data_IF_841571458303
#
_entry.id   IF_841571458303
#
_cell.length_a   1.000
_cell.length_b   1.000
_cell.length_c   1.000
_cell.angle_alpha   90.00
_cell.angle_beta   90.00
_cell.angle_gamma   90.00
#
_symmetry.space_group_name_H-M   'P 1'
#
loop_
_entity.id
_entity.type
_entity.pdbx_description
1 polymer ?
#
# COMPACT_ATOMS: atom_id res chain seq x y z
N UNK A 1 -21.96 -5.25 -13.43
CA UNK A 1 -20.05 -4.61 -12.71
C UNK A 1 -19.69 -4.84 -12.08
N UNK A 2 -18.66 -4.46 -11.31
CA UNK A 2 -18.33 -4.65 -9.92
C UNK A 2 -18.80 -3.29 -8.91
N UNK A 3 -19.09 -3.03 -7.67
CA UNK A 3 -19.47 -2.23 -7.18
C UNK A 3 -18.13 -1.12 -6.86
N UNK A 4 -16.87 -2.11 -7.03
CA UNK A 4 -15.66 -1.28 -6.80
C UNK A 4 -15.03 -0.48 -8.01
N UNK A 5 -15.39 -1.01 -9.76
CA UNK A 5 -15.23 -0.56 -10.61
C UNK A 5 -14.64 0.88 -10.93
N UNK A 6 -15.60 2.01 -10.42
CA UNK A 6 -15.06 3.01 -10.79
C UNK A 6 -13.94 3.55 -10.02
N UNK A 7 -13.63 2.57 -8.77
CA UNK A 7 -12.25 3.21 -7.94
C UNK A 7 -11.04 2.61 -8.53
N UNK A 8 -11.53 1.49 -8.84
CA UNK A 8 -10.28 0.69 -10.06
C UNK A 8 -10.09 1.52 -11.15
N UNK A 9 -10.82 2.17 -11.64
CA UNK A 9 -10.56 2.99 -12.99
C UNK A 9 -10.10 4.15 -12.49
N UNK A 10 -10.18 4.28 -11.32
CA UNK A 10 -9.64 5.89 -10.70
C UNK A 10 -8.20 5.48 -10.64
N UNK A 11 -7.75 4.60 -9.69
CA UNK A 11 -6.29 3.92 -9.78
C UNK A 11 -5.88 3.33 -10.96
N UNK A 12 -6.27 3.07 -11.35
CA UNK A 12 -5.59 2.86 -13.23
C UNK A 12 -5.19 4.11 -13.48
N UNK A 13 -6.42 5.40 -13.32
CA UNK A 13 -5.94 6.57 -14.25
C UNK A 13 -5.10 7.38 -13.25
N UNK A 14 -4.80 7.12 -11.84
CA UNK A 14 -4.38 7.46 -11.39
C UNK A 14 -2.70 7.27 -11.27
N UNK A 15 -2.29 6.23 -11.91
CA UNK A 15 -0.88 5.25 -11.92
C UNK A 15 -0.54 5.97 -13.58
N UNK A 16 -1.38 6.18 -14.32
CA UNK A 16 -1.79 6.76 -15.55
C UNK A 16 -0.37 8.82 -15.28
N UNK A 17 -1.53 9.27 -14.52
CA UNK A 17 -1.02 10.53 -13.85
C UNK A 17 0.36 10.32 -13.21
N UNK A 18 1.11 9.24 -12.37
CA UNK A 18 1.98 9.21 -12.28
C UNK A 18 2.95 8.89 -13.17
N UNK A 19 2.73 8.29 -13.78
CA UNK A 19 3.84 7.46 -15.61
C UNK A 19 3.77 9.12 -15.90
N UNK A 20 3.43 10.13 -16.15
CA UNK A 20 3.34 10.88 -17.03
C UNK A 20 4.36 12.17 -16.49
N UNK A 21 4.32 12.21 -14.91
CA UNK A 21 4.62 13.12 -14.33
C UNK A 21 6.28 12.44 -14.18
N UNK A 22 6.28 11.11 -14.11
CA UNK A 22 7.75 10.55 -14.08
C UNK A 22 8.54 10.78 -15.33
N UNK A 23 7.86 10.84 -16.60
CA UNK A 23 8.28 10.83 -17.94
C UNK A 23 8.54 12.62 -18.33
N UNK A 24 7.86 13.25 -18.03
CA UNK A 24 8.10 14.68 -17.89
C UNK A 24 9.53 15.52 -16.93
N UNK A 25 9.63 14.51 -16.34
CA UNK A 25 10.77 15.25 -15.49
C UNK A 25 10.06 16.48 -14.23
N UNK A 26 9.05 16.83 -14.42
CA UNK A 26 8.39 17.77 -13.60
C UNK A 26 7.79 17.29 -11.95
N UNK A 27 7.98 17.55 -10.96
CA UNK A 27 7.65 17.84 -10.19
C UNK A 27 7.84 16.85 -9.02
N UNK A 28 9.01 16.56 -8.91
CA UNK A 28 9.63 16.83 -7.40
C UNK A 28 10.07 17.73 -6.87
N UNK A 29 9.06 18.24 -5.84
CA UNK A 29 8.95 19.29 -4.37
C UNK A 29 9.43 18.92 -3.95
N UNK A 30 10.59 19.08 -2.99
CA UNK A 30 11.29 18.38 -1.62
C UNK A 30 10.97 19.46 -0.92
N UNK A 31 9.58 18.92 0.11
CA UNK A 31 9.11 19.49 1.51
C UNK A 31 10.73 20.03 2.17
N UNK A 32 10.89 20.92 3.08
CA UNK A 32 11.46 21.05 3.82
C UNK A 32 12.30 20.28 5.19
N UNK A 33 11.08 19.40 5.12
CA UNK A 33 11.49 18.20 6.37
C UNK A 33 11.36 17.10 5.90
N UNK A 34 11.96 16.37 4.89
CA UNK A 34 12.63 14.95 4.57
C UNK A 34 11.57 14.38 3.89
N UNK A 35 10.31 14.70 3.78
CA UNK A 35 9.53 13.81 3.05
C UNK A 35 9.55 14.22 1.39
N UNK A 36 9.47 13.56 0.41
CA UNK A 36 9.10 13.92 -0.48
C UNK A 36 7.79 14.32 -1.43
N UNK A 37 7.01 15.40 -1.38
CA UNK A 37 5.96 15.02 -1.58
C UNK A 37 6.02 15.44 -3.22
N UNK A 38 5.01 14.79 -4.14
CA UNK A 38 5.34 15.19 -5.79
C UNK A 38 3.97 16.09 -5.79
N UNK A 39 3.86 16.59 -7.43
CA UNK A 39 2.34 16.57 -7.58
C UNK A 39 1.70 15.49 -8.19
N UNK A 40 2.84 14.40 -8.09
CA UNK A 40 1.51 13.01 -8.70
C UNK A 40 0.80 12.43 -7.33
N UNK A 41 0.88 12.73 -6.43
CA UNK A 41 0.82 12.61 -5.14
C UNK A 41 -0.33 13.20 -4.95
N UNK A 42 -0.76 14.62 -5.19
CA UNK A 42 -2.11 15.17 -4.50
C UNK A 42 -3.04 14.99 -6.02
N UNK A 43 -2.76 14.64 -7.29
CA UNK A 43 -3.07 14.36 -8.29
C UNK A 43 -3.69 12.73 -8.75
N UNK A 44 -2.74 11.85 -7.98
CA UNK A 44 -3.25 10.76 -8.03
C UNK A 44 -4.52 10.14 -6.65
N UNK A 45 -4.31 11.63 -5.50
CA UNK A 45 -5.41 11.33 -4.68
C UNK A 45 -6.68 11.69 -4.74
N UNK A 46 -6.42 13.18 -5.55
CA UNK A 46 -7.51 14.03 -6.44
C UNK A 46 -8.47 13.03 -7.14
N UNK A 47 -7.76 12.24 -8.12
CA UNK A 47 -8.56 11.71 -9.11
C UNK A 47 -9.20 10.42 -8.34
N UNK A 48 -8.48 9.75 -7.26
CA UNK A 48 -9.71 8.77 -6.62
C UNK A 48 -10.57 8.87 -5.97
N UNK A 49 -10.21 10.52 -5.20
CA UNK A 49 -11.38 10.88 -4.42
C UNK A 49 -12.41 11.74 -5.01
N UNK A 50 -12.45 11.81 -6.40
CA UNK A 50 -13.43 12.24 -7.17
C UNK A 50 -13.88 11.62 -7.55
N UNK A 51 -13.74 9.99 -7.71
CA UNK A 51 -14.50 9.02 -7.70
C UNK A 51 -14.93 8.50 -6.45
N UNK A 52 -14.45 8.71 -5.35
CA UNK A 52 -15.53 8.13 -4.22
C UNK A 52 -16.30 9.05 -4.42
N UNK A 53 -16.53 10.33 -4.18
CA UNK A 53 -17.50 11.49 -4.39
C UNK A 53 -18.46 10.63 -4.89
N UNK A 54 -17.97 11.03 -6.42
CA UNK A 54 -19.35 10.76 -7.21
C UNK A 54 -19.95 8.89 -6.63
N UNK A 55 -19.36 7.98 -6.61
CA UNK A 55 -19.59 7.09 -6.35
C UNK A 55 -20.33 6.51 -4.60
N UNK A 56 -19.35 6.96 -3.87
CA UNK A 56 -19.67 6.94 -2.36
C UNK A 56 -19.63 8.09 -1.34
N UNK A 57 -20.92 8.89 -1.90
CA UNK A 57 -20.54 10.02 -1.65
C UNK A 57 -20.97 10.59 0.51
N UNK A 58 -21.49 9.40 1.34
CA UNK A 58 -21.53 9.06 2.81
C UNK A 58 -20.47 8.61 3.32
N UNK A 59 -19.60 7.66 2.38
CA UNK A 59 -18.20 6.94 2.74
C UNK A 59 -17.39 7.74 3.87
N UNK A 60 -16.74 7.41 4.70
CA UNK A 60 -16.04 8.21 5.33
C UNK A 60 -14.02 8.11 4.47
N UNK A 61 -13.16 9.10 4.63
CA UNK A 61 -12.00 8.82 3.98
C UNK A 61 -11.13 9.24 4.88
N UNK A 62 -9.91 8.34 4.98
CA UNK A 62 -8.49 8.57 5.70
C UNK A 62 -7.21 8.91 4.46
N UNK A 63 -7.07 9.59 4.16
CA UNK A 63 -5.80 9.48 3.36
C UNK A 63 -5.23 10.75 3.36
N UNK A 64 -3.34 9.99 3.01
CA UNK A 64 -2.65 10.71 3.28
C UNK A 64 -2.32 11.96 3.01
N UNK A 65 -2.60 12.84 1.92
CA UNK A 65 -2.32 13.81 1.65
C UNK A 65 -3.42 14.81 2.15
N UNK A 66 -3.68 16.06 2.66
CA UNK A 66 -4.29 16.87 2.91
C UNK A 66 -4.48 18.22 2.22
N UNK A 67 -5.83 18.29 1.96
CA UNK A 67 -6.52 19.43 1.26
C UNK A 67 -6.01 20.62 1.87
N UNK A 68 -5.41 21.27 3.32
CA UNK A 68 -4.68 22.31 3.51
C UNK A 68 -3.28 22.42 3.46
N UNK A 69 -2.63 20.99 3.14
CA UNK A 69 -1.32 21.01 2.78
C UNK A 69 -0.84 20.99 1.28
N UNK A 70 -1.75 20.64 0.67
CA UNK A 70 -2.16 21.34 -0.82
C UNK A 70 -2.18 23.28 -1.17
N UNK A 71 -3.27 23.96 -0.37
CA UNK A 71 -3.29 25.06 -0.09
C UNK A 71 -2.03 25.69 0.41
N UNK A 72 -0.87 24.95 0.60
CA UNK A 72 0.26 25.49 1.70
C UNK A 72 1.68 25.12 0.54
N UNK A 73 1.16 24.58 -0.62
CA UNK A 73 2.00 24.95 -2.00
C UNK A 73 1.74 25.95 -2.50
N UNK A 74 3.31 26.79 -3.31
CA UNK A 74 3.28 27.36 -4.12
C UNK A 74 2.37 27.43 -5.27
N UNK A 75 1.50 28.38 -5.48
CA UNK A 75 0.44 28.77 -6.87
C UNK A 75 1.11 28.29 -7.81
N UNK A 76 2.21 28.15 -8.50
CA UNK A 76 2.60 27.92 -9.66
C UNK A 76 2.31 25.80 -9.45
N UNK A 77 2.62 25.72 -8.18
CA UNK A 77 2.73 23.86 -8.53
C UNK A 77 1.29 23.43 -8.02
N UNK A 78 0.51 23.96 -7.63
CA UNK A 78 -1.08 24.13 -7.03
C UNK A 78 -1.74 24.18 -8.57
N UNK A 79 -1.31 24.97 -9.43
CA UNK A 79 -1.80 24.79 -11.11
C UNK A 79 -1.38 24.15 -11.97
N UNK A 80 -0.40 23.35 -11.43
CA UNK A 80 0.14 22.68 -12.64
C UNK A 80 -0.28 21.08 -12.12
N UNK A 81 -0.56 20.98 -10.77
CA UNK A 81 -1.62 19.22 -10.44
C UNK A 81 -2.64 19.72 -10.87
N UNK A 82 -3.36 20.84 -10.57
CA UNK A 82 -4.90 21.01 -11.52
C UNK A 82 -5.12 20.64 -12.76
N UNK A 83 -3.51 21.37 -13.54
CA UNK A 83 -3.61 21.62 -15.19
C UNK A 83 -3.48 19.84 -15.41
N UNK A 84 -2.58 19.09 -14.62
CA UNK A 84 -2.33 17.80 -15.03
C UNK A 84 -3.61 16.98 -14.56
N UNK A 85 -4.24 17.09 -13.96
CA UNK A 85 -5.81 16.03 -13.42
C UNK A 85 -6.66 16.56 -14.89
N UNK A 86 -6.75 17.95 -14.85
CA UNK A 86 -7.52 18.33 -15.91
C UNK A 86 -7.67 18.09 -17.54
N UNK A 87 -6.55 17.50 -17.82
CA UNK A 87 -5.79 17.31 -18.92
C UNK A 87 -6.37 15.29 -19.01
N UNK A 88 -5.73 15.05 -17.76
CA UNK A 88 -5.89 13.77 -18.19
C UNK A 88 -7.38 13.28 -17.75
N UNK A 89 -8.56 13.72 -17.55
CA UNK A 89 -9.63 13.66 -17.59
C UNK A 89 -10.79 14.36 -18.77
N UNK A 90 -9.89 15.24 -19.76
CA UNK A 90 -10.50 16.04 -20.52
C UNK A 90 -11.62 16.58 -20.09
N UNK A 91 -11.27 17.54 -19.24
CA UNK A 91 -12.25 18.25 -18.34
C UNK A 91 -11.96 19.31 -17.69
N UNK A 92 -12.43 20.56 -17.79
CA UNK A 92 -12.09 21.54 -16.75
C UNK A 92 -12.07 20.80 -15.45
N UNK A 93 -11.05 21.72 -14.54
CA UNK A 93 -10.16 21.40 -13.06
C UNK A 93 -10.54 22.86 -12.24
N UNK A 94 -10.76 23.18 -11.73
CA UNK A 94 -10.33 24.43 -10.75
C UNK A 94 -10.10 24.03 -9.50
N UNK A 95 -9.22 24.41 -9.10
CA UNK A 95 -8.44 24.63 -7.67
C UNK A 95 -9.59 24.27 -6.29
N UNK A 96 -11.03 24.64 -6.57
CA UNK A 96 -11.66 24.76 -5.69
C UNK A 96 -12.19 22.82 -5.94
N UNK A 97 -12.61 22.62 -7.13
CA UNK A 97 -12.73 21.56 -7.49
C UNK A 97 -11.62 20.44 -6.75
N UNK A 98 -10.18 20.60 -7.01
CA UNK A 98 -9.61 19.93 -6.13
C UNK A 98 -9.55 19.82 -5.20
N UNK A 99 -9.63 20.85 -4.59
CA UNK A 99 -9.70 21.06 -3.11
C UNK A 99 -10.83 20.23 -2.16
N UNK A 100 -12.04 19.97 -2.75
CA UNK A 100 -13.32 19.74 -2.24
C UNK A 100 -13.08 17.88 -2.34
N UNK A 101 -11.87 17.26 -3.91
CA UNK A 101 -11.77 16.15 -3.76
C UNK A 101 -10.60 15.78 -2.66
N UNK A 102 -10.23 16.44 -2.29
CA UNK A 102 -8.71 16.05 -1.34
C UNK A 102 -9.26 16.70 -0.01
N UNK A 103 -10.69 16.84 0.29
CA UNK A 103 -11.43 16.93 1.68
C UNK A 103 -12.20 16.09 1.90
N UNK A 104 -13.07 15.11 0.63
CA UNK A 104 -14.12 14.46 0.89
C UNK A 104 -13.63 13.38 1.80
N UNK A 105 -14.75 12.98 2.43
CA UNK A 105 -15.03 11.88 3.35
C UNK A 105 -14.58 12.50 4.73
N UNK A 106 -13.62 13.58 4.84
CA UNK A 106 -12.56 13.62 5.99
C UNK A 106 -13.59 13.87 7.35
N UNK A 107 -12.94 12.96 8.25
CA UNK A 107 -13.81 13.17 9.52
C UNK A 107 -15.18 12.76 9.00
N UNK A 108 -15.79 12.25 8.52
CA UNK A 108 -17.33 11.05 8.63
C UNK A 108 -17.15 10.38 9.06
N UNK A 109 -17.94 10.05 9.86
CA UNK A 109 -17.71 8.41 10.57
C UNK A 109 -19.28 7.35 9.70
N UNK A 110 -18.69 6.74 8.92
CA UNK A 110 -19.52 5.63 8.31
C UNK A 110 -19.38 4.36 8.42
N UNK A 111 -19.88 3.53 8.28
CA UNK A 111 -19.83 1.97 8.45
C UNK A 111 -18.38 1.62 7.45
N UNK A 112 -18.60 2.26 6.35
CA UNK A 112 -17.39 2.20 5.34
C UNK A 112 -16.41 3.26 5.39
N UNK A 113 -14.86 3.03 5.69
CA UNK A 113 -14.53 4.20 5.56
C UNK A 113 -12.86 3.79 4.34
N UNK A 114 -13.13 4.66 3.35
CA UNK A 114 -11.66 4.23 2.54
C UNK A 114 -10.12 5.35 2.81
N UNK A 115 -9.19 3.88 2.83
CA UNK A 115 -8.03 4.32 2.88
C UNK A 115 -7.46 4.33 1.65
N UNK A 116 -6.80 5.53 1.51
CA UNK A 116 -5.51 5.90 0.21
C UNK A 116 -4.17 6.40 0.67
N UNK A 117 -3.36 5.74 -0.12
CA UNK A 117 -1.71 5.85 -0.13
C UNK A 117 -1.73 6.41 -2.01
N UNK A 118 -1.50 7.65 -2.39
CA UNK A 118 -1.57 7.78 -3.87
C UNK A 118 -0.23 7.41 -4.59
N UNK A 119 0.98 7.48 -3.63
CA UNK A 119 1.97 6.77 -3.85
C UNK A 119 3.02 6.18 -2.75
N UNK A 120 2.59 4.79 -2.76
CA UNK A 120 3.17 4.61 -1.21
C UNK A 120 4.51 3.62 -1.87
N UNK A 121 5.76 3.99 -1.50
CA UNK A 121 6.66 4.15 -2.07
C UNK A 121 6.98 5.36 -2.60
N UNK A 122 6.89 6.77 -2.13
CA UNK A 122 7.46 7.95 -2.93
C UNK A 122 9.16 8.01 -3.05
N UNK A 123 10.40 7.10 -2.15
CA UNK A 123 11.46 7.05 -2.95
C UNK A 123 11.77 5.99 -4.19
N UNK A 124 10.94 5.04 -4.45
CA UNK A 124 10.52 3.83 -5.85
C UNK A 124 9.99 4.88 -6.63
N UNK A 125 9.45 5.75 -6.98
CA UNK A 125 8.87 6.65 -7.47
C UNK A 125 9.82 7.38 -8.01
N UNK A 126 10.17 8.42 -7.39
CA UNK A 126 11.67 9.38 -7.42
C UNK A 126 12.55 8.59 -8.57
N UNK A 127 12.95 7.86 -7.36
CA UNK A 127 14.29 6.85 -8.00
C UNK A 127 13.98 5.62 -9.20
N UNK A 128 12.81 5.58 -10.11
CA UNK A 128 12.41 4.69 -10.94
C UNK A 128 12.24 3.37 -10.71
N UNK A 129 12.09 3.14 -9.51
CA UNK A 129 11.56 1.70 -8.86
C UNK A 129 10.06 1.61 -8.60
N UNK A 130 10.12 0.13 -8.63
CA UNK A 130 8.72 0.13 -7.35
C UNK A 130 7.95 1.31 -6.75
N UNK A 131 6.17 1.52 -6.86
CA UNK A 131 5.90 2.12 -6.11
C UNK A 131 3.88 1.37 -6.42
N UNK A 132 3.34 2.23 -5.40
CA UNK A 132 2.03 1.64 -5.98
C UNK A 132 1.11 2.62 -5.66
N UNK A 133 0.24 2.80 -6.03
CA UNK A 133 -0.88 3.61 -5.94
C UNK A 133 -2.00 2.50 -5.25
N UNK A 134 -2.59 3.28 -4.25
CA UNK A 134 -3.57 2.33 -3.50
C UNK A 134 -4.69 3.14 -3.00
N UNK A 135 -6.05 2.01 -2.87
CA UNK A 135 -6.86 2.41 -2.00
C UNK A 135 -8.29 0.98 -1.78
N UNK A 136 -8.14 1.30 -0.20
CA UNK A 136 -8.52 0.24 0.35
C UNK A 136 -9.53 0.56 1.24
N UNK A 137 -10.73 -0.38 2.08
CA UNK A 137 -11.87 0.09 2.78
C UNK A 137 -11.37 -1.01 3.79
N UNK A 138 -12.04 0.06 5.25
CA UNK A 138 -12.19 -0.95 6.33
C UNK A 138 -13.49 -0.59 6.71
N UNK A 139 -14.12 -1.96 7.12
CA UNK A 139 -15.66 -1.95 7.74
C UNK A 139 -15.66 -2.53 9.15
N UNK A 140 -16.07 -1.88 9.98
CA UNK A 140 -15.74 -1.94 11.41
C UNK A 140 -14.43 -2.47 12.12
N UNK A 141 -13.61 -1.38 11.40
CA UNK A 141 -11.74 -1.20 11.78
C UNK A 141 -10.99 -2.72 10.92
N UNK A 142 -12.05 -3.40 10.22
CA UNK A 142 -11.31 -4.59 9.52
C UNK A 142 -10.93 -4.47 8.07
N UNK A 143 -10.04 -4.19 7.18
CA UNK A 143 -9.57 -4.43 6.05
C UNK A 143 -10.36 -5.38 5.13
N UNK A 144 -10.97 -4.95 4.05
CA UNK A 144 -11.92 -5.94 3.38
C UNK A 144 -11.57 -5.51 1.96
N UNK A 145 -11.65 -4.57 1.59
CA UNK A 145 -11.13 -4.47 -0.11
C UNK A 145 -9.54 -3.58 0.06
N UNK A 146 -9.46 -4.39 -1.39
CA UNK A 146 -7.92 -3.45 -1.78
C UNK A 146 -7.69 -3.62 -3.03
N UNK A 147 -7.28 -2.21 -3.38
CA UNK A 147 -6.76 -1.65 -4.79
C UNK A 147 -5.64 -1.38 -4.80
N UNK A 148 -4.92 -2.19 -5.67
CA UNK A 148 -3.19 -1.42 -5.66
C UNK A 148 -3.06 -1.63 -7.64
N UNK A 149 -2.69 -0.46 -7.37
CA UNK A 149 -2.00 -0.19 -8.97
C UNK A 149 -0.12 -0.21 -9.08
N UNK A 150 0.25 -0.75 -9.53
CA UNK A 150 1.44 -1.01 -9.37
C UNK A 150 1.99 -0.70 -10.97
N UNK A 151 2.92 0.17 -11.16
CA UNK A 151 3.21 0.96 -12.16
C UNK A 151 4.57 0.43 -13.28
N UNK A 152 5.61 0.09 -11.94
CA UNK A 152 6.43 -0.77 -12.07
C UNK A 152 6.49 -2.06 -11.53
N UNK A 153 6.16 -2.99 -12.20
CA UNK A 153 5.60 -4.58 -11.12
C UNK A 153 6.74 -5.27 -11.74
N UNK A 154 7.10 -6.45 -10.45
CA UNK A 154 8.06 -7.69 -11.18
C UNK A 154 7.30 -8.83 -11.76
N UNK A 155 6.44 -8.68 -11.90
CA UNK A 155 4.89 -9.35 -12.64
C UNK A 155 4.84 -9.65 -13.93
N UNK A 156 4.76 -7.88 -14.78
CA UNK A 156 4.34 -7.85 -15.49
C UNK A 156 4.99 -6.29 -16.23
N UNK A 157 6.28 -5.95 -17.13
CA UNK A 157 6.34 -4.67 -17.45
C UNK A 157 5.56 -3.83 -17.77
N UNK A 158 4.36 -3.82 -18.54
CA UNK A 158 3.45 -2.92 -18.30
C UNK A 158 3.23 -2.10 -16.97
N UNK A 159 3.50 -3.08 -15.94
CA UNK A 159 2.65 -3.07 -14.40
C UNK A 159 1.41 -3.72 -14.43
N UNK A 160 1.22 -4.03 -13.30
CA UNK A 160 -0.02 -4.78 -12.89
C UNK A 160 -1.43 -4.29 -11.66
N UNK A 161 -2.34 -4.59 -12.06
CA UNK A 161 -3.71 -3.88 -11.09
C UNK A 161 -3.73 -5.20 -10.48
N UNK A 162 -3.81 -4.78 -9.20
CA UNK A 162 -4.40 -5.95 -8.51
C UNK A 162 -5.20 -5.26 -7.59
N UNK A 163 -6.69 -6.17 -7.44
CA UNK A 163 -8.06 -5.92 -6.54
C UNK A 163 -8.56 -6.91 -5.81
N UNK A 164 -9.45 -6.93 -5.21
CA UNK A 164 -10.38 -7.64 -4.24
C UNK A 164 -11.92 -7.59 -5.36
N UNK A 165 -12.52 -8.59 -5.19
CA UNK A 165 -14.02 -8.64 -6.09
C UNK A 165 -14.17 -10.06 -5.03
N UNK A 166 -15.61 -9.89 -4.73
CA UNK A 166 -15.86 -11.02 -4.16
C UNK A 166 -15.42 -11.99 -3.61
N UNK A 167 -14.71 -11.51 -2.50
CA UNK A 167 -14.03 -12.04 -1.55
C UNK A 167 -12.67 -12.77 -1.49
N UNK A 168 -12.58 -12.70 -3.27
CA UNK A 168 -11.25 -13.16 -4.24
C UNK A 168 -10.06 -11.93 -4.52
N UNK A 169 -9.02 -12.51 -4.30
CA UNK A 169 -7.76 -11.61 -4.89
C UNK A 169 -7.54 -11.78 -6.35
N UNK A 170 -7.74 -11.11 -7.23
CA UNK A 170 -7.40 -10.68 -8.94
C UNK A 170 -6.13 -9.61 -9.08
N UNK A 171 -5.86 -10.31 -10.27
CA UNK A 171 -4.64 -9.38 -10.85
C UNK A 171 -4.81 -9.01 -12.45
N UNK A 172 -5.02 -8.12 -13.07
CA UNK A 172 -4.57 -7.83 -14.49
C UNK A 172 -4.12 -7.02 -14.98
N UNK A 173 -3.55 -7.21 -16.42
CA UNK A 173 -2.68 -6.03 -16.61
C UNK A 173 -3.27 -4.54 -16.60
N UNK A 174 -2.20 -3.45 -16.00
CA UNK A 174 -2.55 -1.89 -15.53
C UNK A 174 -2.98 -1.25 -16.88
N UNK A 175 -2.58 -1.34 -18.01
CA UNK A 175 -2.68 -0.94 -19.41
C UNK A 175 -3.99 -2.28 -20.07
N UNK A 176 -5.25 -1.48 -19.67
CA UNK A 176 -5.76 -2.33 -20.73
C UNK A 176 -5.57 -2.80 -22.24
N UNK A 177 -5.01 -4.31 -22.54
CA UNK A 177 -5.51 -4.70 -24.30
C UNK A 177 -6.33 -5.71 -24.15
N UNK A 178 -6.82 -5.65 -25.58
CA UNK A 178 -8.00 -6.76 -26.13
C UNK A 178 -7.27 -7.98 -25.53
N UNK A 179 -8.62 -8.67 -24.98
CA UNK A 179 -8.34 -9.98 -24.81
C UNK A 179 -7.89 -10.15 -23.13
N UNK A 180 -7.16 -9.50 -23.23
CA UNK A 180 -6.71 -9.08 -21.48
C UNK A 180 -8.01 -9.69 -20.33
N UNK A 181 -7.80 -10.94 -19.61
CA UNK A 181 -8.28 -11.74 -18.59
C UNK A 181 -8.17 -11.21 -17.15
N UNK A 182 -9.06 -10.77 -16.01
CA UNK A 182 -8.51 -10.82 -14.61
C UNK A 182 -7.87 -12.50 -14.46
N UNK A 183 -7.15 -12.43 -13.93
CA UNK A 183 -6.46 -13.88 -12.92
C UNK A 183 -6.66 -13.89 -11.58
N UNK A 184 -7.87 -14.71 -11.14
CA UNK A 184 -7.64 -15.17 -9.32
C UNK A 184 -5.87 -15.13 -9.16
N UNK A 185 -5.65 -14.65 -7.59
CA UNK A 185 -4.61 -14.83 -7.23
C UNK A 185 -4.52 -15.40 -5.81
N UNK A 186 -3.51 -16.43 -5.66
CA UNK A 186 -3.11 -17.44 -4.40
C UNK A 186 -2.23 -17.14 -3.76
N UNK A 187 -2.18 -17.73 -2.91
CA UNK A 187 -0.94 -17.16 -2.02
C UNK A 187 -0.06 -19.00 -2.38
N UNK A 188 1.38 -18.80 -2.12
CA UNK A 188 1.75 -20.20 -2.65
C UNK A 188 1.53 -21.04 -1.37
N UNK A 189 1.88 -22.09 -1.57
CA UNK A 189 1.96 -23.27 -0.39
C UNK A 189 2.97 -23.61 -0.02
N UNK A 190 4.19 -22.96 -0.65
CA UNK A 190 5.34 -23.32 0.06
C UNK A 190 5.93 -23.27 1.54
N UNK A 191 6.15 -24.41 1.98
CA UNK A 191 6.35 -24.54 3.06
C UNK A 191 8.13 -25.07 3.63
N UNK A 192 9.09 -25.69 2.70
CA UNK A 192 10.07 -25.56 2.83
C UNK A 192 10.91 -24.44 2.98
N UNK A 193 11.72 -24.12 4.08
CA UNK A 193 12.33 -22.66 4.25
C UNK A 193 13.41 -22.40 3.49
N UNK A 194 14.30 -23.67 2.59
CA UNK A 194 15.26 -23.04 1.47
C UNK A 194 14.58 -22.92 0.07
N UNK A 195 13.64 -23.26 0.14
CA UNK A 195 12.35 -22.82 -0.71
C UNK A 195 11.82 -21.40 -1.00
N UNK A 196 11.60 -21.07 0.52
CA UNK A 196 10.98 -19.73 0.70
C UNK A 196 11.73 -18.23 0.01
N UNK A 197 10.77 -17.26 -0.11
CA UNK A 197 11.26 -16.10 -1.37
C UNK A 197 10.50 -15.55 -0.11
N UNK A 198 11.47 -14.40 0.26
CA UNK A 198 11.21 -13.60 1.02
C UNK A 198 11.13 -11.66 -0.05
N UNK A 199 10.36 -10.89 0.62
CA UNK A 199 10.25 -9.81 0.21
C UNK A 199 10.47 -8.47 1.17
N UNK A 200 11.54 -7.36 0.74
CA UNK A 200 11.78 -6.26 2.06
C UNK A 200 11.99 -4.86 1.07
N UNK A 201 11.92 -3.92 2.06
CA UNK A 201 11.87 -2.65 1.75
C UNK A 201 13.26 -1.96 1.24
N UNK A 202 13.63 -1.67 0.41
CA UNK A 202 14.56 -0.71 0.15
C UNK A 202 15.03 0.40 1.22
N UNK A 203 14.28 0.72 1.36
CA UNK A 203 14.84 1.94 2.68
C UNK A 203 14.22 1.13 4.39
N UNK A 204 15.59 0.54 4.95
CA UNK A 204 15.32 0.03 5.82
C UNK A 204 16.42 0.36 6.77
N UNK A 205 16.01 0.55 8.75
CA UNK A 205 16.90 1.01 9.21
C UNK A 205 18.04 -0.02 9.17
N UNK A 206 19.17 0.09 9.96
CA UNK A 206 20.20 -0.83 10.11
C UNK A 206 19.49 -2.09 11.09
N UNK A 207 18.95 -1.64 12.31
CA UNK A 207 18.72 -2.33 13.49
C UNK A 207 17.77 -3.21 12.80
N UNK A 208 16.28 -2.49 12.02
CA UNK A 208 15.85 -3.86 11.45
C UNK A 208 16.07 -4.73 10.55
N UNK A 209 17.17 -4.08 9.56
CA UNK A 209 18.09 -5.34 8.78
C UNK A 209 18.37 -6.47 9.67
N UNK A 210 19.68 -5.68 10.50
CA UNK A 210 20.16 -7.22 11.72
C UNK A 210 19.02 -7.29 12.19
N UNK A 211 17.86 -7.52 12.27
CA UNK A 211 16.77 -8.28 12.81
C UNK A 211 15.95 -9.39 12.01
N UNK A 212 15.94 -8.86 11.25
CA UNK A 212 15.82 -9.34 9.84
C UNK A 212 16.28 -10.46 9.54
N UNK A 213 17.41 -10.10 8.85
CA UNK A 213 18.79 -11.22 8.51
C UNK A 213 19.01 -12.64 9.74
N UNK A 214 18.58 -12.24 10.95
CA UNK A 214 18.93 -13.19 12.00
C UNK A 214 17.58 -14.41 12.10
N UNK A 215 16.26 -13.11 11.98
CA UNK A 215 15.49 -14.33 11.61
C UNK A 215 15.08 -15.15 10.32
N UNK A 216 15.61 -14.34 9.61
CA UNK A 216 15.59 -15.19 8.25
C UNK A 216 16.44 -16.27 8.07
N UNK A 217 17.88 -15.90 8.55
CA UNK A 217 18.90 -16.69 9.54
C UNK A 217 18.49 -17.96 10.13
N UNK A 218 17.62 -17.88 10.95
CA UNK A 218 17.18 -19.08 12.06
C UNK A 218 16.14 -19.54 11.52
N UNK A 219 15.18 -18.69 10.80
CA UNK A 219 14.12 -19.50 10.14
C UNK A 219 14.44 -20.35 8.69
N UNK A 220 16.15 -20.41 8.65
CA UNK A 220 16.24 -21.52 6.98
C UNK A 220 16.24 -20.48 6.22
N UNK A 221 15.98 -19.57 5.79
CA UNK A 221 15.60 -19.07 4.58
C UNK A 221 17.20 -18.55 3.56
N UNK A 222 16.94 -18.94 2.52
CA UNK A 222 17.98 -18.83 1.38
C UNK A 222 18.05 -17.23 1.38
N UNK A 223 19.02 -16.23 1.58
CA UNK A 223 19.38 -15.00 1.41
C UNK A 223 19.29 -14.62 0.09
N UNK A 224 20.00 -15.49 -0.77
CA UNK A 224 19.59 -15.30 -2.43
C UNK A 224 18.07 -15.30 -2.85
N UNK A 225 17.11 -15.79 -1.93
CA UNK A 225 15.84 -15.32 -2.84
C UNK A 225 15.41 -14.22 -1.47
N UNK A 226 16.36 -13.55 -1.05
CA UNK A 226 15.63 -11.85 -0.72
C UNK A 226 15.33 -11.04 -1.91
N UNK A 227 14.24 -10.52 -1.61
CA UNK A 227 14.44 -9.50 -2.97
C UNK A 227 13.89 -7.97 -2.73
N UNK A 228 14.31 -7.09 -3.35
CA UNK A 228 13.75 -5.82 -2.59
C UNK A 228 12.78 -4.85 -3.31
N UNK A 229 11.58 -4.30 -2.87
CA UNK A 229 11.10 -3.14 -3.54
C UNK A 229 10.49 -2.38 -2.41
N UNK A 230 10.32 -1.27 -3.43
CA UNK A 230 9.14 -0.33 -2.22
C UNK A 230 7.71 -0.75 -2.34
N UNK A 231 6.94 0.41 -1.55
CA UNK A 231 5.39 0.29 -1.68
C UNK A 231 4.86 -0.90 -1.14
N UNK A 232 3.56 -1.09 -1.59
CA UNK A 232 2.58 -1.82 -1.60
C UNK A 232 3.11 -3.59 -2.31
N UNK A 233 3.68 -3.24 -3.39
CA UNK A 233 4.03 -4.54 -4.25
C UNK A 233 4.18 -5.08 -3.69
N UNK A 234 5.10 -5.64 -1.95
CA UNK A 234 5.48 -6.25 -1.62
C UNK A 234 4.70 -7.72 -0.96
N UNK A 235 3.57 -6.60 -0.74
CA UNK A 235 1.47 -7.33 -0.41
C UNK A 235 1.39 -7.87 -1.70
N UNK A 236 1.42 -7.39 -3.03
CA UNK A 236 0.79 -8.39 -3.99
C UNK A 236 1.73 -9.10 -4.50
N UNK A 237 2.80 -9.41 -4.25
CA UNK A 237 4.17 -10.25 -4.35
C UNK A 237 3.73 -11.44 -3.61
N UNK A 238 3.40 -11.60 -2.61
CA UNK A 238 2.29 -12.34 -1.91
C UNK A 238 1.23 -12.55 -1.96
N UNK A 239 0.03 -12.02 -2.34
CA UNK A 239 -1.02 -12.57 -2.72
C UNK A 239 -0.66 -12.87 -3.90
N UNK A 240 0.31 -12.47 -4.96
CA UNK A 240 0.19 -13.50 -6.17
C UNK A 240 1.20 -14.84 -5.91
N UNK A 241 1.28 -15.42 -5.01
CA UNK A 241 2.30 -16.46 -4.91
C UNK A 241 3.85 -16.05 -5.14
N UNK A 242 3.84 -14.77 -5.47
CA UNK A 242 5.20 -14.79 -6.11
C UNK A 242 6.59 -14.78 -4.87
N UNK A 243 6.25 -14.26 -3.67
CA UNK A 243 6.57 -14.28 -2.77
C UNK A 243 6.02 -15.26 -1.17
N UNK A 244 6.42 -15.69 0.10
CA UNK A 244 5.97 -16.23 0.77
C UNK A 244 5.97 -15.11 1.73
N UNK A 245 6.82 -14.33 2.09
CA UNK A 245 7.50 -13.67 3.49
C UNK A 245 7.57 -12.27 3.12
N UNK A 246 6.94 -11.37 3.68
CA UNK A 246 7.10 -9.80 4.25
C UNK A 246 6.92 -9.40 5.10
N UNK A 247 8.21 -9.35 6.10
CA UNK A 247 8.29 -8.74 7.53
C UNK A 247 8.52 -6.96 7.32
N UNK A 248 7.47 -6.48 7.65
CA UNK A 248 7.80 -4.97 7.63
C UNK A 248 8.02 -4.71 9.14
N UNK A 249 9.31 -4.56 9.54
CA UNK A 249 10.31 -4.05 11.04
C UNK A 249 9.58 -3.03 11.45
N UNK A 250 10.00 -3.11 12.50
CA UNK A 250 9.13 -2.38 13.67
C UNK A 250 9.72 -0.46 13.79
N UNK A 251 8.91 0.04 14.30
CA UNK A 251 8.81 1.70 14.20
C UNK A 251 8.47 1.61 15.35
N UNK A 252 8.58 2.73 16.52
CA UNK A 252 8.77 3.41 17.56
C UNK A 252 7.22 3.80 17.55
N UNK A 253 6.16 2.70 18.02
CA UNK A 253 4.98 3.55 18.01
C UNK A 253 4.28 4.88 18.40
N UNK A 254 5.04 5.17 19.44
CA UNK A 254 4.55 6.68 19.90
C UNK A 254 5.33 7.81 19.13
N UNK A 255 6.65 7.85 18.40
CA UNK A 255 7.43 9.01 17.77
C UNK A 255 6.47 8.56 16.33
N UNK A 256 6.64 7.30 15.84
CA UNK A 256 6.78 7.54 14.19
C UNK A 256 5.91 6.02 14.17
N UNK A 257 4.44 5.72 14.49
CA UNK A 257 4.02 5.39 14.25
C UNK A 257 3.85 4.13 12.96
N UNK A 258 3.64 3.38 12.33
CA UNK A 258 2.73 2.99 10.85
C UNK A 258 1.52 3.72 10.73
N UNK A 259 1.39 3.97 9.50
CA UNK A 259 0.27 4.68 8.60
C UNK A 259 -0.74 3.48 8.36
N UNK A 260 -1.59 3.61 8.36
CA UNK A 260 -2.97 2.73 8.15
C UNK A 260 -3.01 2.57 6.48
N UNK A 261 -2.79 3.93 5.69
CA UNK A 261 -2.86 3.83 4.04
C UNK A 261 -1.38 2.84 3.62
N UNK A 262 -0.08 2.51 4.37
CA UNK A 262 0.76 1.95 3.91
C UNK A 262 0.37 0.27 4.11
N UNK A 263 -0.92 0.07 4.47
CA UNK A 263 -1.34 -1.40 5.25
C UNK A 263 -2.92 -1.91 5.01
N UNK A 264 -3.90 -0.78 4.54
CA UNK A 264 -4.96 -1.61 4.49
C UNK A 264 -5.24 -2.66 3.14
N UNK A 265 -4.80 -1.81 2.33
CA UNK A 265 -5.01 -2.57 1.27
C UNK A 265 -4.59 -3.53 0.72
N UNK A 266 -3.01 -3.36 1.14
CA UNK A 266 -2.43 -4.86 0.96
C UNK A 266 -2.92 -6.25 1.61
N UNK A 267 -3.48 -5.60 3.35
CA UNK A 267 -3.69 -6.43 3.92
C UNK A 267 -5.24 -7.53 3.53
N UNK A 268 -5.94 -6.37 2.74
CA UNK A 268 -7.21 -7.18 2.23
C UNK A 268 -7.00 -8.66 0.97
N UNK A 269 -5.57 -7.66 0.33
CA UNK A 269 -5.74 -8.40 -0.74
C UNK A 269 -4.84 -9.34 -0.51
N UNK A 270 -4.13 -9.83 0.45
CA UNK A 270 -3.49 -10.97 1.13
C UNK A 270 -4.23 -12.07 1.85
N UNK A 271 -4.86 -11.23 2.48
CA UNK A 271 -6.25 -12.09 3.14
C UNK A 271 -7.48 -12.74 1.97
N UNK A 272 -7.77 -12.16 0.79
CA UNK A 272 -8.38 -12.36 -0.31
C UNK A 272 -7.79 -13.83 -0.53
N UNK A 273 -6.51 -13.55 -0.97
CA UNK A 273 -5.79 -14.63 -1.78
C UNK A 273 -5.62 -16.09 -1.04
N UNK A 274 -5.79 -16.03 0.69
CA UNK A 274 -5.38 -17.07 1.18
C UNK A 274 -4.81 -17.07 2.16
N UNK A 275 -3.68 -16.01 2.50
CA UNK A 275 -2.84 -15.49 3.48
C UNK A 275 -2.90 -14.87 4.33
N UNK A 276 -1.52 -14.59 5.21
CA UNK A 276 -1.87 -14.15 6.60
C UNK A 276 -1.13 -13.04 7.12
N UNK A 277 -2.14 -11.94 7.67
CA UNK A 277 -1.19 -10.56 8.27
C UNK A 277 -1.57 -10.44 9.65
N UNK A 278 -0.31 -10.21 10.45
CA UNK A 278 -0.37 -10.21 11.79
C UNK A 278 0.54 -8.90 11.98
N UNK A 279 0.83 -8.39 13.37
CA UNK A 279 1.57 -8.16 14.39
C UNK A 279 2.92 -9.18 14.08
N UNK A 280 4.21 -8.07 14.50
CA UNK A 280 5.24 -9.44 14.39
C UNK A 280 5.25 -10.51 15.46
N UNK A 281 4.67 -10.21 16.36
CA UNK A 281 4.05 -11.00 17.99
C UNK A 281 2.93 -11.56 17.83
N UNK A 282 2.44 -12.15 16.35
CA UNK A 282 1.24 -12.76 15.58
C UNK A 282 -0.41 -12.24 16.34
N UNK A 283 -0.20 -11.12 16.70
CA UNK A 283 -1.36 -10.99 17.12
C UNK A 283 -2.23 -10.10 15.72
N UNK A 284 -3.25 -10.11 16.01
CA UNK A 284 -4.27 -9.50 14.97
C UNK A 284 -3.92 -7.70 14.67
N UNK A 285 -3.96 -6.91 13.82
CA UNK A 285 -3.24 -5.60 13.86
C UNK A 285 -4.50 -5.07 13.76
N UNK A 286 -4.92 -3.93 14.77
CA UNK A 286 -5.74 -2.97 15.09
C UNK A 286 -5.89 -1.60 14.14
N UNK A 287 -6.70 -2.28 13.31
CA UNK A 287 -6.94 -0.91 11.94
C UNK A 287 -7.98 0.19 12.21
N UNK A 288 -8.50 0.04 13.56
CA UNK A 288 -9.86 1.18 14.42
C UNK A 288 -9.27 2.16 14.91
N UNK A 289 -7.54 2.18 14.84
CA UNK A 289 -7.29 3.38 15.55
C UNK A 289 -6.97 4.87 14.95
N UNK A 290 -7.69 4.79 13.57
CA UNK A 290 -7.51 6.11 12.66
C UNK A 290 -6.59 6.16 12.07
N UNK A 291 -5.36 7.15 11.62
CA UNK A 291 -4.53 7.03 10.64
C UNK A 291 -3.36 6.26 11.40
N UNK A 292 -3.12 6.00 12.39
CA UNK A 292 -1.74 4.99 12.71
C UNK A 292 -2.37 4.21 13.99
N UNK A 293 -1.50 2.57 13.42
CA UNK A 293 -1.16 1.62 13.94
C UNK A 293 -0.15 2.08 15.25
N UNK A 294 -1.03 2.68 16.22
CA UNK A 294 -0.04 2.99 17.68
C UNK A 294 0.35 2.05 18.58
N UNK A 295 -0.24 0.38 18.27
CA UNK A 295 -0.12 -1.24 19.21
C UNK A 295 0.24 -1.82 18.49
N UNK A 296 1.14 -1.65 16.97
CA UNK A 296 1.34 -2.35 16.58
C UNK A 296 2.84 -2.27 16.18
N UNK A 297 4.24 -2.51 16.36
CA UNK A 297 5.71 -2.51 16.22
C UNK A 297 5.96 -2.68 14.96
N UNK A 298 5.46 -3.70 14.16
CA UNK A 298 5.94 -3.62 13.10
C UNK A 298 4.73 -5.25 12.28
N UNK A 299 4.82 -5.50 11.09
CA UNK A 299 3.62 -6.70 10.98
C UNK A 299 4.49 -7.86 9.94
N UNK A 300 3.80 -8.49 10.19
CA UNK A 300 4.58 -9.86 9.54
C UNK A 300 3.28 -9.98 8.50
N UNK A 301 3.58 -10.22 7.24
CA UNK A 301 2.48 -10.87 5.90
C UNK A 301 3.29 -11.58 5.14
N UNK A 302 2.44 -12.88 4.71
CA UNK A 302 2.78 -14.33 4.87
C UNK A 302 1.98 -15.33 3.97
N UNK A 303 2.22 -16.18 3.24
CA UNK A 303 1.03 -16.99 2.69
C UNK A 303 0.66 -17.83 3.25
N UNK A 304 0.27 -17.63 4.96
CA UNK A 304 -0.63 -18.15 5.90
C UNK A 304 0.56 -19.84 6.64
N UNK A 305 1.07 -20.56 5.54
CA UNK A 305 1.54 -21.51 5.99
C UNK A 305 2.24 -21.70 7.07
N UNK A 306 3.51 -20.91 6.58
CA UNK A 306 4.40 -20.29 7.24
C UNK A 306 4.83 -19.62 8.68
N UNK A 307 3.23 -18.74 8.59
CA UNK A 307 3.21 -17.67 9.42
C UNK A 307 3.58 -18.44 10.85
N UNK A 308 2.66 -18.69 11.50
CA UNK A 308 2.73 -19.28 13.02
C UNK A 308 4.73 -19.63 13.20
N UNK A 309 5.12 -20.36 12.39
CA UNK A 309 6.53 -21.13 12.57
C UNK A 309 7.68 -19.48 12.59
N UNK A 310 7.24 -18.71 11.60
CA UNK A 310 7.82 -17.52 11.57
C UNK A 310 7.57 -16.68 12.89
N UNK A 311 6.69 -16.82 13.48
CA UNK A 311 5.87 -15.43 14.68
C UNK A 311 7.04 -16.79 16.01
N UNK A 312 6.97 -17.75 15.76
CA UNK A 312 8.04 -18.46 16.90
C UNK A 312 9.28 -18.12 17.35
N UNK A 313 9.74 -18.10 15.63
CA UNK A 313 11.26 -17.49 15.57
C UNK A 313 11.53 -16.20 15.58
N UNK A 314 10.63 -15.37 15.70
CA UNK A 314 10.87 -13.55 15.53
C UNK A 314 10.42 -13.55 17.60
N UNK A 315 9.61 -14.66 17.77
CA UNK A 315 10.00 -14.05 19.32
C UNK A 315 10.95 -14.32 20.25
N UNK A 316 11.48 -15.88 19.52
CA UNK A 316 12.71 -16.39 20.31
C UNK A 316 14.08 -15.30 19.60
N UNK A 317 13.93 -14.99 18.47
CA UNK A 317 15.16 -14.61 18.53
C UNK A 317 15.03 -12.79 18.27
N UNK A 318 14.01 -12.13 18.57
CA UNK A 318 13.82 -10.86 18.64
C UNK A 318 12.88 -10.12 20.12
N UNK A 319 11.98 -11.37 20.02
CA UNK A 319 10.97 -10.91 21.34
C UNK A 319 11.31 -10.12 22.92
N UNK A 320 12.51 -10.05 23.20
CA UNK A 320 13.14 -9.69 24.70
C UNK A 320 13.78 -8.10 23.59
N UNK A 321 13.97 -8.13 22.30
CA UNK A 321 14.34 -6.44 21.92
C UNK A 321 12.93 -5.54 21.77
N UNK A 322 12.11 -6.38 21.35
CA UNK A 322 10.82 -5.82 20.67
C UNK A 322 9.95 -5.66 21.94
N UNK A 323 10.22 -6.47 22.78
CA UNK A 323 9.09 -5.84 23.88
C UNK A 323 8.09 -6.77 23.77
N UNK A 324 7.86 -8.61 23.22
CA UNK A 324 6.78 -9.58 22.36
C UNK A 324 6.49 -9.96 23.74
N UNK A 325 4.95 -10.05 24.61
CA UNK A 325 4.72 -10.80 25.18
C UNK A 325 4.70 -12.49 24.47
N UNK A 326 5.47 -13.34 25.15
CA UNK A 326 4.70 -14.47 24.47
C UNK A 326 3.32 -14.56 23.97
N UNK A 327 3.12 -15.70 23.20
CA UNK A 327 1.63 -16.32 22.36
C UNK A 327 0.85 -16.59 23.82
N UNK A 328 -0.29 -15.87 24.00
CA UNK A 328 -1.22 -16.46 25.09
C UNK A 328 -1.52 -18.04 24.32
N UNK A 329 -1.04 -18.97 25.18
CA UNK A 329 -1.69 -20.18 25.02
C UNK A 329 -3.32 -20.40 24.79
#
# INVERSE_FOLDING_TARGET
MSELQPIIDAVRLACELCRRVQESEAGVSRKSDASPVTLADYGAQALICRALRRRFPEDGVIAEEGGEAFLSLPPAERAQAVRLVARLLGEPVTEDDFFRWLTHGRNVRADRTWVIDPIDGTEGFINGRAYAVCAGTLVEGQPVDGIIGAPVSPLDEKGTLFYTEGGKAWAEPLELSDGASPRELHVSDRVDPQSLRAVESYVMGRRSREIADRVYGEAGLDARRIKRYDGMVKYALVAAGAAEVYVRGPRDTRKNPHKIWDHVAGTALVRAAGGQVTGLDGRAVDFSQGSELRNTLGLLISNGVVHMSLVEVMTRVAGAEWGFLPPRD
#
